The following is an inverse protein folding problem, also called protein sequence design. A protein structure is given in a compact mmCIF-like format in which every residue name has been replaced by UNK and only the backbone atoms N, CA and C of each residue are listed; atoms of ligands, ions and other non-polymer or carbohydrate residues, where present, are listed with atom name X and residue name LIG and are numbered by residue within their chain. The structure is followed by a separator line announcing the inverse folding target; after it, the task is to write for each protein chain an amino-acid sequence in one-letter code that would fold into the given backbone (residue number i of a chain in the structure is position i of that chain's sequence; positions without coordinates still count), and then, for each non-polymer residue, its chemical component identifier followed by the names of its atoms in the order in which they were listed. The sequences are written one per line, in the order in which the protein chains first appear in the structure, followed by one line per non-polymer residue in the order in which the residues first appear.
data_IF_383682568179
#
_entry.id   IF_383682568179
#
_cell.length_a   1.000
_cell.length_b   1.000
_cell.length_c   1.000
_cell.angle_alpha   90.00
_cell.angle_beta   90.00
_cell.angle_gamma   90.00
#
_symmetry.space_group_name_H-M   'P 1'
#
loop_
_entity.id
_entity.type
_entity.pdbx_description
1 polymer ?
#
# COMPACT_ATOMS: atom_id res chain seq x y z
N UNK A 1 -12.89 -16.73 -14.89
CA UNK A 1 -11.84 -17.24 -15.88
C UNK A 1 -11.09 -17.45 -14.32
N UNK A 2 -10.48 -18.57 -14.26
CA UNK A 2 -10.16 -19.51 -13.67
C UNK A 2 -8.30 -18.73 -13.49
N UNK A 3 -7.62 -18.84 -11.70
CA UNK A 3 -6.56 -18.44 -11.51
C UNK A 3 -5.55 -19.28 -11.77
N UNK A 4 -4.18 -18.81 -11.91
CA UNK A 4 -3.14 -20.08 -12.91
C UNK A 4 -2.47 -20.18 -11.64
N UNK A 5 -2.46 -21.72 -11.03
CA UNK A 5 -2.26 -22.35 -10.18
C UNK A 5 -0.64 -22.08 -9.76
N UNK A 6 -0.06 -21.97 -11.00
CA UNK A 6 1.43 -21.97 -10.70
C UNK A 6 1.51 -20.46 -10.07
N UNK A 7 1.07 -19.17 -10.87
CA UNK A 7 0.84 -17.94 -10.18
C UNK A 7 0.72 -17.96 -8.71
N UNK A 8 -0.31 -18.65 -8.18
CA UNK A 8 -0.87 -18.61 -6.82
C UNK A 8 -0.06 -19.04 -6.16
N UNK A 9 0.27 -20.21 -6.11
CA UNK A 9 1.44 -21.40 -5.64
C UNK A 9 2.22 -20.03 -5.27
N UNK A 10 3.38 -19.46 -6.03
CA UNK A 10 3.91 -18.41 -6.32
C UNK A 10 3.82 -17.38 -4.82
N UNK A 11 2.70 -16.65 -4.76
CA UNK A 11 1.88 -15.67 -3.76
C UNK A 11 0.93 -16.44 -2.96
N UNK A 12 1.39 -17.70 -2.24
CA UNK A 12 1.01 -17.91 -1.29
C UNK A 12 1.36 -18.07 0.02
N UNK A 13 0.41 -17.11 0.98
CA UNK A 13 1.22 -16.46 2.13
C UNK A 13 0.90 -17.51 3.28
N UNK A 14 1.83 -17.37 3.89
CA UNK A 14 2.00 -18.09 5.27
C UNK A 14 0.99 -17.67 6.60
N UNK A 15 -0.09 -18.59 7.03
CA UNK A 15 -1.15 -17.77 7.89
C UNK A 15 -0.36 -18.49 9.75
N UNK A 16 -0.65 -17.64 10.94
CA UNK A 16 -0.43 -18.06 12.15
C UNK A 16 0.05 -16.88 12.99
N UNK A 17 0.16 -16.06 12.45
CA UNK A 17 0.44 -14.38 12.41
C UNK A 17 -0.57 -13.91 12.77
N UNK A 18 -0.66 -13.10 13.88
CA UNK A 18 -1.86 -12.25 14.30
C UNK A 18 -1.91 -10.93 13.50
N UNK A 19 -2.82 -10.54 12.52
CA UNK A 19 -2.99 -9.73 11.91
C UNK A 19 -4.62 -8.75 12.11
N UNK A 20 -4.31 -7.51 11.54
CA UNK A 20 -5.49 -6.38 12.19
C UNK A 20 -5.60 -5.93 10.80
N UNK A 21 -6.65 -5.51 10.27
CA UNK A 21 -6.86 -4.39 9.15
C UNK A 21 -7.04 -2.79 9.71
N UNK A 22 -6.27 -2.09 8.85
CA UNK A 22 -6.43 -0.37 9.32
C UNK A 22 -6.54 -0.14 7.96
N UNK A 23 -6.91 1.23 8.19
CA UNK A 23 -7.69 1.94 6.82
C UNK A 23 -9.39 2.10 6.74
N UNK A 24 -9.90 2.34 5.91
CA UNK A 24 -11.00 2.44 5.81
C UNK A 24 -11.55 1.16 5.05
N UNK A 25 -13.13 0.50 5.60
CA UNK A 25 -13.29 -0.27 4.46
C UNK A 25 -12.93 -0.50 2.62
N UNK A 26 -13.35 -1.30 2.12
CA UNK A 26 -12.67 -1.87 0.85
C UNK A 26 -11.59 -1.23 0.42
N UNK A 27 -11.79 -0.69 -0.98
CA UNK A 27 -9.78 0.17 -1.09
C UNK A 27 -9.26 1.12 -0.35
N UNK A 28 -7.70 1.15 0.01
CA UNK A 28 -7.29 1.99 0.61
C UNK A 28 -7.17 1.79 2.46
N UNK A 29 -7.60 0.35 2.47
CA UNK A 29 -7.76 -0.41 4.23
C UNK A 29 -7.38 -1.73 3.53
N UNK A 30 -5.82 -1.93 4.57
CA UNK A 30 -4.64 -3.06 4.20
C UNK A 30 -4.77 -3.65 5.46
N UNK A 31 -4.25 -5.21 5.92
CA UNK A 31 -4.01 -5.95 7.00
C UNK A 31 -2.76 -6.15 6.97
N UNK A 32 -2.37 -5.77 8.56
CA UNK A 32 -1.41 -5.55 8.82
C UNK A 32 -0.67 -6.41 9.91
N UNK A 33 0.50 -7.28 10.35
CA UNK A 33 0.37 -8.29 11.33
C UNK A 33 0.67 -6.82 12.81
N UNK A 34 -0.19 -7.26 13.61
CA UNK A 34 -0.37 -6.49 15.00
C UNK A 34 1.35 -6.70 15.94
N UNK A 35 1.99 -7.47 15.30
CA UNK A 35 3.69 -7.08 15.92
C UNK A 35 4.22 -6.70 15.26
N UNK A 36 4.49 -6.19 13.75
CA UNK A 36 5.13 -5.10 12.92
C UNK A 36 4.33 -3.68 13.52
N UNK A 37 3.38 -3.86 13.61
CA UNK A 37 2.70 -2.38 13.87
C UNK A 37 3.25 -2.01 15.70
N UNK A 38 3.04 -3.21 16.46
CA UNK A 38 3.76 -2.60 17.57
C UNK A 38 4.99 -2.39 18.15
N UNK A 39 6.24 -3.26 17.10
CA UNK A 39 7.44 -3.24 17.14
C UNK A 39 7.84 -1.24 16.11
N UNK A 40 7.16 -1.64 15.62
CA UNK A 40 7.68 -0.07 14.34
C UNK A 40 7.52 1.42 15.21
N UNK A 41 8.12 2.44 14.68
CA UNK A 41 8.47 3.83 14.90
C UNK A 41 7.46 4.68 14.11
N UNK A 42 7.72 4.61 12.36
CA UNK A 42 7.43 5.01 11.88
C UNK A 42 6.80 4.38 10.76
N UNK A 43 5.54 4.66 9.77
CA UNK A 43 5.12 4.62 8.94
C UNK A 43 5.72 5.21 7.48
N UNK A 44 6.42 4.51 6.61
CA UNK A 44 6.50 5.38 5.25
C UNK A 44 5.39 5.27 4.12
N UNK A 45 4.62 6.16 3.72
CA UNK A 45 3.35 5.93 2.94
C UNK A 45 3.30 6.08 1.82
N UNK A 46 3.95 5.62 0.35
CA UNK A 46 3.63 5.80 -0.75
C UNK A 46 2.92 5.62 -1.04
N UNK A 47 2.15 6.67 -2.13
CA UNK A 47 0.62 6.80 -2.50
C UNK A 47 -0.07 7.36 -1.34
N UNK A 48 -0.88 8.24 -1.49
CA UNK A 48 -1.51 8.93 -0.62
C UNK A 48 -3.12 8.93 -1.30
N UNK A 49 -3.23 9.23 -2.29
CA UNK A 49 -4.64 9.07 -3.67
C UNK A 49 -5.45 9.71 -2.56
N UNK A 50 -5.95 10.71 -1.86
CA UNK A 50 -6.41 11.47 -1.13
C UNK A 50 -7.52 10.52 0.18
N UNK A 51 -6.89 9.76 0.23
CA UNK A 51 -7.24 8.84 1.37
C UNK A 51 -6.21 8.57 2.63
N UNK A 52 -6.22 9.02 3.81
CA UNK A 52 -5.32 9.20 5.17
C UNK A 52 -5.39 8.02 6.18
N UNK A 53 -6.70 7.18 5.82
CA UNK A 53 -7.53 6.47 6.61
C UNK A 53 -6.50 5.56 7.46
N UNK A 54 -5.36 4.75 6.74
CA UNK A 54 -4.75 3.87 7.04
C UNK A 54 -3.38 4.62 7.77
N UNK A 55 -3.28 5.88 7.52
CA UNK A 55 -1.87 6.74 8.12
C UNK A 55 -2.34 7.32 9.52
N UNK A 56 -3.87 7.41 9.25
CA UNK A 56 -4.54 7.98 10.61
C UNK A 56 -4.88 6.65 11.21
N UNK A 57 -5.45 5.54 11.13
CA UNK A 57 -5.10 4.49 12.06
C UNK A 57 -4.52 3.83 12.60
N UNK A 58 -3.09 4.06 11.87
CA UNK A 58 -1.57 3.90 12.18
C UNK A 58 -1.02 4.17 13.68
N UNK A 59 -1.39 5.95 13.38
CA UNK A 59 -1.61 7.23 14.38
C UNK A 59 -2.11 6.53 15.87
N UNK A 60 -2.88 6.51 15.68
CA UNK A 60 -4.05 5.94 17.01
C UNK A 60 -3.01 4.86 17.89
N UNK A 61 -2.89 4.13 16.97
CA UNK A 61 -2.21 2.66 18.00
C UNK A 61 -0.93 3.32 19.08
N UNK A 62 -0.02 4.38 18.52
CA UNK A 62 0.62 5.31 19.96
C UNK A 62 0.66 6.68 19.49
N UNK A 63 0.77 7.35 20.67
CA UNK A 63 1.23 8.75 20.41
C UNK A 63 2.71 9.45 19.92
N UNK A 64 4.10 8.48 20.06
CA UNK A 64 5.09 8.03 19.50
C UNK A 64 5.27 7.72 17.77
N UNK A 65 4.22 7.48 17.05
CA UNK A 65 3.95 6.96 15.88
C UNK A 65 4.05 8.38 15.28
N UNK A 66 4.88 8.05 14.11
CA UNK A 66 4.85 9.25 12.63
C UNK A 66 4.63 8.50 11.59
N UNK A 67 4.29 9.46 10.29
CA UNK A 67 4.34 9.06 9.40
C UNK A 67 5.20 10.02 8.15
N UNK A 68 5.48 9.21 7.24
CA UNK A 68 6.14 10.09 6.40
C UNK A 68 5.36 9.88 5.09
N UNK A 69 4.89 10.87 4.52
CA UNK A 69 3.39 10.42 3.69
C UNK A 69 4.04 11.00 2.37
N UNK A 70 4.20 10.74 1.01
CA UNK A 70 4.25 10.88 0.03
C UNK A 70 3.75 10.09 -1.11
N UNK A 71 3.60 11.69 -2.23
CA UNK A 71 2.40 11.51 -3.31
C UNK A 71 3.15 12.18 -4.51
N UNK A 72 2.50 11.91 -5.42
CA UNK A 72 3.73 12.37 -6.89
C UNK A 72 2.61 14.16 -7.41
N UNK A 73 1.32 14.01 -7.10
CA UNK A 73 0.68 15.03 -7.64
C UNK A 73 -0.66 15.36 -6.72
N UNK A 74 -1.08 15.52 -5.40
CA UNK A 74 -1.76 15.86 -4.27
C UNK A 74 -1.17 17.16 -3.74
N UNK A 75 -1.19 18.60 -4.42
CA UNK A 75 -1.25 19.53 -3.52
C UNK A 75 -2.05 20.57 -3.45
N UNK A 76 -2.25 21.51 -2.19
CA UNK A 76 -3.54 22.49 -1.93
C UNK A 76 -3.05 23.03 -3.51
N UNK A 77 -2.51 23.72 -4.80
CA UNK A 77 -3.02 24.33 -5.21
C UNK A 77 -3.91 23.30 -6.02
N UNK A 78 -3.25 22.00 -6.68
CA UNK A 78 -4.49 21.57 -7.83
C UNK A 78 -5.82 21.09 -7.23
N UNK A 79 -5.43 20.62 -5.85
CA UNK A 79 -7.10 20.30 -4.86
C UNK A 79 -8.13 21.36 -4.68
N UNK A 80 -7.38 22.45 -4.65
CA UNK A 80 -8.97 24.06 -4.58
C UNK A 80 -8.72 24.16 -6.62
N UNK A 81 -8.05 23.98 -7.14
CA UNK A 81 -8.47 24.54 -8.80
C UNK A 81 -9.29 23.70 -8.82
N UNK A 82 -9.25 21.90 -8.76
CA UNK A 82 -10.76 20.77 -8.92
C UNK A 82 -11.52 21.07 -8.53
N UNK A 83 -11.38 21.84 -7.43
CA UNK A 83 -12.89 22.37 -6.38
C UNK A 83 -13.55 22.97 -6.94
N UNK A 84 -12.43 24.06 -7.13
CA UNK A 84 -13.32 25.27 -8.18
C UNK A 84 -13.94 25.38 -9.65
N UNK A 85 -13.18 24.87 -10.40
CA UNK A 85 -13.83 23.69 -12.02
C UNK A 85 -14.96 23.39 -10.88
N UNK A 86 -14.96 22.56 -10.54
CA UNK A 86 -16.11 21.55 -10.28
C UNK A 86 -17.52 22.34 -9.55
N UNK A 87 -17.33 23.53 -8.46
CA UNK A 87 -18.39 24.43 -8.51
C UNK A 87 -18.98 25.52 -9.55
N UNK A 88 -18.07 25.80 -10.53
CA UNK A 88 -18.45 26.51 -11.70
C UNK A 88 -19.42 25.75 -12.61
N UNK A 89 -19.22 24.11 -12.45
CA UNK A 89 -20.03 23.64 -12.92
C UNK A 89 -21.64 23.16 -12.60
N UNK A 90 -21.25 23.79 -11.37
CA UNK A 90 -22.99 23.24 -10.72
C UNK A 90 -23.63 24.68 -10.89
N UNK A 91 -22.79 25.60 -10.94
CA UNK A 91 -23.60 27.06 -11.51
C UNK A 91 -24.10 27.49 -12.29
N UNK A 92 -23.07 27.09 -13.34
CA UNK A 92 -23.22 27.03 -15.51
C UNK A 92 -24.04 26.13 -15.65
N UNK A 93 -23.93 24.65 -15.34
CA UNK A 93 -24.53 23.37 -15.62
C UNK A 93 -25.42 22.92 -15.09
N UNK A 94 -25.86 23.50 -13.77
CA UNK A 94 -27.19 22.38 -12.58
C UNK A 94 -26.57 20.88 -12.19
N UNK A 95 -24.95 20.59 -12.15
CA UNK A 95 -24.79 19.49 -11.62
C UNK A 95 -24.66 19.71 -9.95
N UNK A 96 -25.05 18.60 -9.37
CA UNK A 96 -25.17 18.85 -7.98
C UNK A 96 -23.95 19.15 -7.27
N UNK A 97 -23.76 19.51 -6.14
CA UNK A 97 -23.01 19.96 -5.19
C UNK A 97 -21.78 19.02 -5.03
N UNK A 98 -20.15 19.71 -5.59
CA UNK A 98 -19.07 18.43 -5.57
C UNK A 98 -18.87 17.43 -4.24
N UNK A 99 -19.21 17.32 -3.42
CA UNK A 99 -19.46 16.56 -2.22
C UNK A 99 -18.11 15.46 -2.00
N UNK A 100 -17.98 14.85 -3.35
CA UNK A 100 -16.58 13.86 -3.87
C UNK A 100 -14.96 14.84 -3.32
N UNK A 101 -15.49 16.61 -3.96
CA UNK A 101 -13.97 16.78 -4.01
C UNK A 101 -13.89 17.46 -2.61
N UNK A 102 -14.71 18.12 -2.56
CA UNK A 102 -15.03 18.93 -1.09
C UNK A 102 -14.28 17.88 0.35
N UNK A 103 -14.68 16.54 -0.02
CA UNK A 103 -13.84 15.84 0.79
C UNK A 103 -13.12 15.35 0.78
N UNK A 104 -12.12 15.67 -0.41
CA UNK A 104 -10.75 15.57 -0.73
C UNK A 104 -10.01 16.19 -0.47
N UNK A 105 -10.34 17.58 -0.46
CA UNK A 105 -9.39 18.98 0.41
C UNK A 105 -10.05 18.64 1.47
N UNK A 106 -10.79 18.30 2.01
CA UNK A 106 -10.85 18.01 3.62
C UNK A 106 -9.77 17.20 4.03
N UNK A 107 -9.49 16.13 3.60
CA UNK A 107 -8.71 15.13 3.51
C UNK A 107 -7.23 15.44 3.66
N UNK A 108 -6.93 16.13 2.76
CA UNK A 108 -5.80 16.79 2.31
C UNK A 108 -5.33 17.83 3.78
N UNK A 109 -6.40 18.76 4.38
CA UNK A 109 -5.88 19.31 5.21
C UNK A 109 -6.07 19.02 6.52
N UNK A 110 -6.69 17.80 6.84
CA UNK A 110 -6.41 16.97 7.91
C UNK A 110 -5.10 16.10 7.74
N UNK A 111 -4.05 16.36 6.61
CA UNK A 111 -2.86 15.50 6.52
C UNK A 111 -2.02 16.76 7.01
N UNK A 112 -2.16 17.97 5.91
CA UNK A 112 -1.26 18.71 6.40
C UNK A 112 -1.43 18.95 7.96
N UNK A 113 -2.67 19.65 8.62
CA UNK A 113 -2.64 19.81 9.81
C UNK A 113 -2.30 18.74 10.54
N UNK A 114 -1.82 17.88 10.44
CA UNK A 114 -1.96 16.74 11.55
C UNK A 114 0.35 17.39 11.72
N UNK A 115 0.63 17.35 13.08
CA UNK A 115 1.90 17.66 13.29
C UNK A 115 2.74 16.27 13.46
N UNK A 116 2.09 15.04 13.44
CA UNK A 116 2.81 13.53 13.26
C UNK A 116 2.68 13.14 11.45
N UNK A 117 2.11 13.82 10.74
CA UNK A 117 2.42 13.23 9.60
C UNK A 117 3.42 14.49 8.92
N UNK A 118 4.53 13.77 8.04
CA UNK A 118 5.31 14.74 7.80
C UNK A 118 4.68 14.40 5.86
N UNK A 119 3.80 15.36 5.24
CA UNK A 119 3.67 14.77 3.77
C UNK A 119 4.82 15.77 2.76
N UNK A 120 4.91 15.07 2.12
CA UNK A 120 5.94 15.55 1.04
C UNK A 120 5.27 15.19 -0.69
N UNK A 121 5.40 16.31 -1.26
CA UNK A 121 5.04 16.33 -2.83
C UNK A 121 6.33 15.78 -3.16
N UNK A 122 6.38 14.58 -4.47
CA UNK A 122 7.36 14.07 -4.82
C UNK A 122 6.87 12.32 -5.84
N UNK A 123 7.20 12.43 -6.67
CA UNK A 123 6.96 10.88 -7.24
C UNK A 123 8.38 10.07 -7.07
N UNK A 124 8.06 9.12 -5.99
CA UNK A 124 8.71 8.22 -5.80
C UNK A 124 9.25 7.10 -7.27
N UNK A 125 10.61 7.28 -7.38
CA UNK A 125 11.16 6.36 -8.89
C UNK A 125 12.25 6.67 -9.14
N UNK A 126 12.69 6.55 -10.33
CA UNK A 126 13.97 6.11 -10.74
C UNK A 126 15.22 7.25 -9.86
N UNK A 127 16.31 6.83 -9.89
CA UNK A 127 17.57 7.93 -9.69
C UNK A 127 17.78 9.16 -10.26
N UNK A 128 17.26 8.94 -11.72
CA UNK A 128 17.89 9.94 -13.01
C UNK A 128 17.06 10.86 -12.91
N UNK A 129 15.89 11.07 -12.42
CA UNK A 129 14.77 12.06 -12.83
C UNK A 129 15.05 13.37 -11.52
N UNK A 130 15.56 14.61 -11.55
CA UNK A 130 15.85 15.64 -10.31
C UNK A 130 14.65 15.33 -9.90
N UNK A 131 13.29 15.41 -10.47
CA UNK A 131 11.99 15.64 -9.98
C UNK A 131 11.43 14.19 -8.88
N UNK A 132 11.93 12.91 -8.85
CA UNK A 132 12.07 11.81 -7.97
C UNK A 132 12.17 11.98 -6.88
N UNK A 133 11.77 11.50 -5.42
CA UNK A 133 12.50 11.32 -4.95
C UNK A 133 12.62 9.69 -4.86
N UNK A 134 13.87 9.46 -3.79
CA UNK A 134 14.62 8.22 -4.23
C UNK A 134 13.82 7.54 -2.74
N UNK A 135 13.52 6.38 -2.92
CA UNK A 135 13.44 5.39 -1.81
C UNK A 135 14.55 5.58 -0.72
N UNK A 136 15.42 4.62 -1.33
CA UNK A 136 16.99 4.73 -0.68
C UNK A 136 16.99 6.17 0.59
N UNK A 137 16.74 7.19 -0.52
CA UNK A 137 17.05 8.43 0.30
C UNK A 137 16.08 8.68 1.61
N UNK A 138 14.89 8.26 1.39
CA UNK A 138 13.68 8.68 2.29
C UNK A 138 13.88 7.14 3.66
N UNK A 139 14.27 6.36 3.45
CA UNK A 139 14.77 4.75 4.05
C UNK A 139 16.30 5.53 4.85
N UNK A 140 17.32 5.95 4.35
CA UNK A 140 18.40 6.49 4.84
C UNK A 140 17.68 7.64 6.17
N UNK A 141 17.23 8.53 5.66
CA UNK A 141 16.63 9.76 6.95
C UNK A 141 16.12 8.99 7.66
N UNK A 142 15.50 7.73 7.85
CA UNK A 142 14.65 7.00 8.90
C UNK A 142 15.88 5.90 9.52
N UNK A 143 16.43 6.25 9.05
CA UNK A 143 17.81 5.05 9.79
C UNK A 143 18.27 4.33 11.27
N UNK A 144 17.51 5.25 12.28
CA UNK A 144 16.76 5.16 13.40
C UNK A 144 16.37 4.37 14.00
N UNK A 145 14.94 4.18 13.04
CA UNK A 145 13.82 3.61 13.50
C UNK A 145 13.29 2.62 12.42
N UNK A 146 12.65 1.61 13.36
CA UNK A 146 11.88 0.57 13.10
C UNK A 146 10.76 0.83 12.15
N UNK A 147 10.45 0.34 10.61
CA UNK A 147 9.64 1.14 9.93
C UNK A 147 8.52 -0.21 9.66
N UNK A 148 7.82 0.45 9.01
CA UNK A 148 6.56 -0.08 8.43
C UNK A 148 6.97 0.43 6.91
N UNK A 149 6.80 -0.30 5.77
CA UNK A 149 7.08 0.35 4.23
C UNK A 149 5.02 0.15 3.75
N UNK A 150 4.63 1.12 3.34
CA UNK A 150 3.24 1.23 1.94
C UNK A 150 3.73 1.59 1.44
N UNK A 151 3.53 0.48 0.23
CA UNK A 151 3.37 1.20 -1.66
C UNK A 151 2.26 0.75 -2.53
N UNK A 152 1.92 1.58 -2.79
CA UNK A 152 0.85 1.61 -3.51
C UNK A 152 1.09 3.20 -4.37
N UNK A 153 1.74 2.91 -5.95
CA UNK A 153 2.25 3.69 -6.62
C UNK A 153 2.09 3.69 -8.38
N UNK A 154 1.18 3.14 -8.42
CA UNK A 154 0.56 2.76 -9.72
C UNK A 154 1.83 2.43 -10.98
N UNK A 155 2.36 1.55 -10.40
CA UNK A 155 3.24 0.43 -11.36
C UNK A 155 4.83 1.40 -11.26
N UNK A 156 5.46 1.94 -10.41
CA UNK A 156 6.68 2.25 -10.07
C UNK A 156 7.30 1.42 -8.49
N UNK A 157 6.65 0.45 -8.25
CA UNK A 157 6.71 -0.39 -7.53
C UNK A 157 7.85 -1.26 -7.46
N UNK A 158 8.77 -1.86 -8.88
CA UNK A 158 9.81 -2.56 -9.14
C UNK A 158 10.73 -1.76 -9.29
N UNK A 159 10.45 -0.93 -9.74
CA UNK A 159 12.24 0.10 -9.82
C UNK A 159 12.74 0.52 -8.43
N UNK A 160 11.16 1.18 -7.44
CA UNK A 160 11.88 1.55 -6.61
C UNK A 160 12.29 0.15 -5.46
N UNK A 161 11.55 -1.07 -5.54
CA UNK A 161 11.89 -1.71 -4.74
C UNK A 161 13.22 -2.74 -5.03
N UNK A 162 13.68 -2.57 -6.87
CA UNK A 162 15.13 -3.25 -6.83
C UNK A 162 16.21 -2.11 -6.10
N UNK A 163 16.06 -1.02 -6.18
CA UNK A 163 17.09 0.23 -5.78
C UNK A 163 16.95 -0.10 -4.11
N UNK A 164 15.80 -0.50 -3.49
CA UNK A 164 15.70 -0.38 -1.57
C UNK A 164 16.15 -1.38 -1.56
N UNK A 165 16.37 -3.04 -1.78
CA UNK A 165 16.52 -4.33 -1.55
C UNK A 165 17.78 -4.41 -0.40
N UNK A 166 18.90 -3.42 -0.79
CA UNK A 166 20.02 -3.37 0.03
C UNK A 166 19.50 -2.75 1.41
N UNK A 167 18.85 -2.04 1.34
CA UNK A 167 18.20 -0.82 2.55
C UNK A 167 17.28 -1.29 3.63
N UNK A 168 16.34 -2.61 3.11
CA UNK A 168 15.26 -3.50 3.43
C UNK A 168 15.78 -3.72 5.27
N UNK A 169 16.91 -3.52 5.79
CA UNK A 169 17.15 -4.05 6.91
C UNK A 169 16.10 -4.02 8.51
N UNK A 170 16.11 -2.11 7.99
CA UNK A 170 14.91 -1.53 9.38
C UNK A 170 13.68 -2.06 8.77
N UNK A 171 13.36 -2.21 8.13
CA UNK A 171 12.12 -2.68 7.63
C UNK A 171 11.35 -3.50 8.47
N UNK A 172 10.06 -3.82 9.03
CA UNK A 172 9.75 -4.86 9.82
C UNK A 172 8.18 -5.51 9.34
N UNK A 173 7.84 -4.62 8.01
CA UNK A 173 6.82 -4.36 7.25
C UNK A 173 6.43 -4.15 6.00
N UNK A 174 6.36 -4.48 5.19
CA UNK A 174 6.34 -4.44 3.82
C UNK A 174 4.88 -4.39 3.52
N UNK A 175 4.10 -3.56 3.01
CA UNK A 175 2.73 -3.45 2.52
C UNK A 175 3.00 -2.87 0.77
N UNK A 176 2.75 -3.81 -0.12
CA UNK A 176 2.86 -3.30 -1.58
C UNK A 176 1.78 -3.64 -2.16
N UNK A 177 0.87 -3.14 -2.83
CA UNK A 177 0.23 -3.05 -4.32
C UNK A 177 0.53 -3.20 -5.40
N UNK A 178 1.16 -4.08 -5.87
CA UNK A 178 1.81 -4.24 -7.17
C UNK A 178 0.67 -4.11 -8.38
N UNK A 179 1.10 -3.51 -9.24
CA UNK A 179 0.59 -3.36 -10.42
C UNK A 179 0.75 -3.85 -11.73
N UNK A 180 0.43 -3.83 -12.86
CA UNK A 180 0.63 -4.17 -14.38
C UNK A 180 1.39 -6.14 -13.99
N UNK A 181 1.05 -6.54 -13.39
CA UNK A 181 1.45 -7.80 -13.15
C UNK A 181 1.96 -8.61 -14.23
N UNK A 182 0.37 -8.82 -15.24
CA UNK A 182 0.28 -9.56 -16.76
C UNK A 182 1.75 -9.35 -17.18
N UNK A 183 2.00 -8.45 -17.38
CA UNK A 183 2.87 -7.59 -18.58
C UNK A 183 4.48 -7.52 -17.75
N UNK A 184 4.19 -7.86 -16.93
CA UNK A 184 5.81 -7.75 -15.17
C UNK A 184 6.23 -8.82 -14.63
N UNK A 185 5.83 -10.06 -15.16
CA UNK A 185 5.35 -11.55 -14.65
C UNK A 185 6.37 -11.47 -13.81
N UNK A 186 7.59 -11.78 -14.95
CA UNK A 186 9.05 -11.94 -14.69
C UNK A 186 9.97 -11.21 -13.42
N UNK A 187 9.46 -9.51 -13.46
CA UNK A 187 10.13 -8.71 -12.60
C UNK A 187 9.34 -8.79 -11.05
N UNK A 188 8.03 -9.20 -11.56
CA UNK A 188 7.50 -9.52 -10.23
C UNK A 188 7.48 -10.38 -9.13
N UNK A 189 7.82 -11.94 -10.15
CA UNK A 189 8.35 -13.12 -9.22
C UNK A 189 10.18 -13.05 -9.05
N UNK A 190 10.74 -11.79 -9.83
CA UNK A 190 12.18 -11.96 -9.26
C UNK A 190 11.93 -10.95 -7.71
N UNK A 191 11.54 -10.02 -8.16
CA UNK A 191 11.61 -8.93 -6.62
C UNK A 191 10.64 -9.52 -5.55
N UNK A 192 9.73 -10.50 -5.65
CA UNK A 192 8.85 -11.12 -4.49
C UNK A 192 9.49 -12.46 -3.84
N UNK A 193 10.38 -12.52 -4.75
CA UNK A 193 11.62 -13.92 -4.24
C UNK A 193 12.51 -13.59 -3.43
N UNK A 194 13.32 -12.12 -4.03
CA UNK A 194 14.20 -11.57 -3.18
C UNK A 194 13.89 -10.90 -1.96
N UNK A 195 12.74 -10.35 -1.90
CA UNK A 195 11.94 -9.89 -0.54
C UNK A 195 11.59 -11.38 0.32
N UNK A 196 11.38 -12.31 0.18
CA UNK A 196 11.14 -13.91 0.81
C UNK A 196 12.37 -14.32 1.12
N UNK A 197 13.75 -13.51 0.80
CA UNK A 197 14.90 -13.98 1.44
C UNK A 197 15.12 -13.54 3.18
N UNK A 198 14.57 -12.04 3.35
CA UNK A 198 14.53 -11.73 4.79
C UNK A 198 13.32 -11.31 5.00
N UNK A 199 11.99 -11.89 4.42
CA UNK A 199 10.29 -11.42 4.86
C UNK A 199 9.55 -12.46 4.60
N UNK A 200 8.32 -12.69 5.73
CA UNK A 200 7.90 -13.82 5.38
C UNK A 200 6.42 -13.26 4.49
N UNK A 201 5.84 -13.59 3.52
CA UNK A 201 4.33 -13.72 2.92
C UNK A 201 3.40 -14.01 3.80
N UNK A 202 3.05 -13.11 4.49
CA UNK A 202 1.87 -13.20 5.60
C UNK A 202 0.08 -12.81 5.27
N UNK A 203 -0.06 -11.98 4.13
CA UNK A 203 -1.19 -12.13 3.67
C UNK A 203 -1.14 -11.32 1.86
N UNK A 204 -2.00 -11.78 1.03
CA UNK A 204 -2.13 -11.94 -0.49
C UNK A 204 -3.75 -11.67 -0.29
N UNK A 205 -3.98 -10.33 -0.89
CA UNK A 205 -5.41 -10.26 -1.06
C UNK A 205 -5.02 -9.33 -3.08
N UNK A 206 -6.15 -10.03 -3.82
CA UNK A 206 -6.47 -9.66 -5.37
C UNK A 206 -7.09 -8.88 -5.54
N UNK A 207 -6.54 -7.89 -5.75
CA UNK A 207 -7.31 -6.67 -5.96
C UNK A 207 -8.63 -6.71 -7.29
N UNK A 208 -10.00 -6.47 -6.62
CA UNK A 208 -11.15 -6.95 -7.65
C UNK A 208 -11.59 -5.89 -8.61
N UNK A 209 -10.57 -4.64 -8.62
CA UNK A 209 -11.19 -3.80 -9.29
C UNK A 209 -10.76 -4.16 -10.91
N UNK A 210 -8.80 -4.50 -11.10
CA UNK A 210 -8.11 -4.89 -11.57
C UNK A 210 -8.45 -5.96 -12.66
N UNK A 211 -9.09 -6.42 -13.55
CA UNK A 211 -8.87 -7.67 -14.92
C UNK A 211 -7.69 -8.64 -14.12
N UNK A 212 -8.55 -10.28 -14.37
CA UNK A 212 -7.48 -11.09 -14.14
C UNK A 212 -6.87 -11.72 -15.36
N UNK A 213 -6.03 -11.39 -16.33
CA UNK A 213 -5.34 -11.61 -18.08
C UNK A 213 -5.06 -13.12 -18.00
N UNK A 214 -5.18 -13.81 -18.42
CA UNK A 214 -5.16 -15.49 -18.75
C UNK A 214 -4.65 -16.28 -17.20
N UNK A 215 -5.38 -15.84 -16.20
CA UNK A 215 -5.14 -16.69 -15.13
C UNK A 215 -4.15 -15.78 -13.95
N UNK A 216 -3.61 -14.61 -14.33
CA UNK A 216 -2.72 -13.81 -13.61
C UNK A 216 -3.80 -12.70 -13.56
N UNK A 217 -3.99 -12.00 -11.98
CA UNK A 217 -4.34 -10.47 -11.58
C UNK A 217 -3.44 -9.67 -12.05
N UNK A 218 -3.93 -8.53 -12.58
CA UNK A 218 -3.48 -7.13 -13.06
C UNK A 218 -2.74 -6.45 -11.91
N UNK A 219 -3.53 -6.86 -10.65
CA UNK A 219 -2.87 -6.34 -9.23
C UNK A 219 -3.29 -6.31 -8.01
N UNK A 220 -2.37 -6.73 -7.38
CA UNK A 220 -2.36 -7.73 -6.07
C UNK A 220 -1.66 -7.18 -4.60
N UNK A 221 -2.22 -6.96 -3.85
CA UNK A 221 -1.95 -6.56 -2.34
C UNK A 221 -1.41 -7.77 -2.04
N UNK A 222 0.33 -7.16 -1.45
CA UNK A 222 0.92 -8.43 -0.51
C UNK A 222 1.13 -7.61 0.59
N UNK A 223 1.47 -8.43 1.56
CA UNK A 223 1.64 -8.13 3.20
C UNK A 223 2.79 -9.15 3.53
N UNK A 224 4.22 -8.43 3.73
CA UNK A 224 5.42 -9.50 4.06
C UNK A 224 5.64 -8.30 5.42
N UNK A 225 6.38 -9.75 6.26
CA UNK A 225 6.64 -9.50 7.83
C UNK A 225 8.21 -9.80 7.99
N UNK A 226 8.80 -9.44 8.31
CA UNK A 226 10.14 -9.70 8.56
C UNK A 226 10.30 -11.01 9.32
N UNK A 227 11.07 -12.15 8.51
CA UNK A 227 10.96 -13.18 9.22
C UNK A 227 11.63 -13.30 10.57
N UNK A 228 12.34 -12.64 11.45
CA UNK A 228 13.22 -12.96 12.36
C UNK A 228 11.92 -12.17 13.37
N UNK A 229 11.08 -11.52 12.75
CA UNK A 229 10.32 -11.33 14.18
C UNK A 229 8.98 -12.18 14.33
N UNK A 230 9.02 -13.66 13.42
CA UNK A 230 8.13 -14.49 13.42
C UNK A 230 8.72 -15.80 14.44
N UNK A 231 7.93 -16.32 14.96
CA UNK A 231 7.70 -17.44 15.87
C UNK A 231 7.52 -18.77 14.58
N UNK A 232 8.57 -19.22 13.89
CA UNK A 232 8.09 -20.08 13.02
C UNK A 232 7.41 -21.28 12.79
N UNK A 233 7.23 -22.02 14.13
CA UNK A 233 6.88 -23.09 14.90
C UNK A 233 5.17 -22.67 14.25
N UNK A 234 4.45 -21.36 14.25
CA UNK A 234 3.64 -21.06 14.25
C UNK A 234 2.60 -21.23 13.58
N UNK A 235 3.65 -21.15 12.15
CA UNK A 235 3.64 -20.83 10.34
C UNK A 235 2.69 -21.94 9.86
N UNK A 236 1.98 -21.80 8.86
CA UNK A 236 1.20 -22.70 8.03
C UNK A 236 1.10 -22.31 6.83
N UNK A 237 1.10 -22.80 5.83
CA UNK A 237 0.84 -22.25 4.40
C UNK A 237 -1.06 -21.96 4.22
N UNK A 238 -1.54 -20.76 3.84
CA UNK A 238 -2.74 -20.48 3.96
C UNK A 238 -3.62 -21.50 3.08
N UNK A 239 -4.73 -21.94 3.26
CA UNK A 239 -5.49 -22.96 2.34
C UNK A 239 -6.49 -22.33 1.53
N UNK A 240 -6.69 -20.98 2.01
CA UNK A 240 -7.51 -19.93 1.06
C UNK A 240 -6.92 -18.61 1.05
N UNK A 241 -7.33 -17.58 -0.07
CA UNK A 241 -7.30 -16.13 0.38
C UNK A 241 -8.63 -15.87 -0.27
N UNK A 242 -9.28 -14.53 0.03
CA UNK A 242 -8.22 -13.86 1.00
C UNK A 242 -8.06 -14.17 2.24
N UNK A 243 -7.39 -13.32 3.50
CA UNK A 243 -7.64 -13.57 4.76
C UNK A 243 -9.06 -12.83 5.01
N UNK A 244 -9.88 -13.77 6.15
CA UNK A 244 -11.03 -13.09 6.72
C UNK A 244 -11.30 -11.48 7.11
N UNK A 245 -10.41 -11.09 7.52
CA UNK A 245 -9.94 -9.54 7.88
C UNK A 245 -9.93 -8.39 6.46
N UNK A 246 -9.38 -9.14 5.10
CA UNK A 246 -9.59 -8.47 4.54
C UNK A 246 -11.40 -8.07 3.56
N UNK A 247 -11.58 -7.36 3.07
CA UNK A 247 -12.45 -6.53 1.99
C UNK A 247 -12.56 -6.17 0.89
N UNK A 248 -12.98 -6.50 0.19
CA UNK A 248 -13.11 -6.58 -1.79
C UNK A 248 -12.60 -5.10 -2.07
N UNK A 249 -11.96 -4.63 -2.94
CA UNK A 249 -11.44 -3.17 -2.75
C UNK A 249 -12.59 -2.85 -3.87
N UNK A 250 -13.33 -3.54 -5.05
CA UNK A 250 -14.84 -3.07 -5.47
C UNK A 250 -16.05 -3.53 -4.86
N UNK A 251 -16.49 -2.99 -3.63
CA UNK A 251 -17.67 -3.28 -3.03
C UNK A 251 -18.88 -3.85 -3.77
N UNK A 252 -18.69 -3.14 -5.29
CA UNK A 252 -19.70 -3.34 -6.11
C UNK A 252 -19.76 -4.91 -7.07
N UNK A 253 -18.93 -5.41 -6.69
CA UNK A 253 -17.78 -6.83 -7.19
C UNK A 253 -17.93 -8.06 -6.13
N UNK A 254 -18.04 -9.17 -6.84
CA UNK A 254 -17.62 -10.61 -5.64
C UNK A 254 -16.21 -10.15 -5.21
N UNK A 255 -15.65 -10.68 -4.03
CA UNK A 255 -14.41 -11.06 -3.96
C UNK A 255 -13.80 -12.18 -4.54
N UNK A 256 -12.55 -11.79 -5.18
CA UNK A 256 -11.55 -12.86 -5.77
C UNK A 256 -11.09 -14.24 -4.29
N UNK A 257 -11.81 -15.30 -4.21
CA UNK A 257 -11.42 -15.97 -3.63
C UNK A 257 -10.51 -17.16 -4.35
N UNK A 258 -9.47 -17.53 -3.62
CA UNK A 258 -8.67 -18.57 -4.16
C UNK A 258 -8.13 -19.69 -2.80
N UNK A 259 -8.30 -21.23 -3.38
CA UNK A 259 -8.60 -22.50 -2.67
C UNK A 259 -7.13 -22.96 -2.54
N UNK A 260 -5.89 -23.04 -2.11
CA UNK A 260 -4.60 -23.83 -2.79
C UNK A 260 -4.79 -25.44 -3.11
#
# INVERSE_FOLDING_TARGET
MELSREFMDEIRPMVGVSILRLGRNFDGGYVVPQLALKECDVLISLGYGYDSSFEREFLKLDRKKSVDLYDSNINLKSSIERLFLDLRSVIFRGRGFPVFRSKQLLEYLVVLFNQRINYKLGKIGHINDSKCLNLVDTLKKNAYKKIILKMDIEGSEYESLDLALHYLERIQCLIIEFHDIKSRTDEFLTITNNIKREFTLVNTHINNFAPIVKGIPEVVELCFMRSSLIVKENLKNAETIPHPNDLPCDPSKPEITYRY
#
